data_IF_956875882677
#
_entry.id   IF_956875882677
#
_cell.length_a   1.000
_cell.length_b   1.000
_cell.length_c   1.000
_cell.angle_alpha   90.00
_cell.angle_beta   90.00
_cell.angle_gamma   90.00
#
_symmetry.space_group_name_H-M   'P 1'
#
loop_
_entity.id
_entity.type
_entity.pdbx_description
1 polymer ?
#
# COMPACT_ATOMS: atom_id res chain seq x y z
N UNK A 1 -12.21 16.57 8.58
CA UNK A 1 -11.78 15.86 7.70
C UNK A 1 -12.03 14.53 7.30
N UNK A 2 -12.29 14.19 6.09
CA UNK A 2 -12.95 12.67 6.22
C UNK A 2 -11.21 11.90 6.82
N UNK A 3 -11.44 10.72 7.62
CA UNK A 3 -10.79 9.87 8.25
C UNK A 3 -11.35 8.65 7.77
N UNK A 4 -12.60 8.53 7.43
CA UNK A 4 -13.43 7.09 7.25
C UNK A 4 -13.02 7.03 5.58
N UNK A 5 -12.17 5.94 5.27
CA UNK A 5 -12.57 5.29 3.70
C UNK A 5 -13.52 4.54 3.76
N UNK A 6 -14.81 4.68 2.94
CA UNK A 6 -15.54 3.47 2.62
C UNK A 6 -15.87 3.07 1.48
N UNK A 7 -15.43 1.79 1.06
CA UNK A 7 -15.44 1.25 -0.24
C UNK A 7 -16.30 -0.30 0.06
N UNK A 8 -16.60 -0.87 -1.40
CA UNK A 8 -17.66 -2.00 -1.25
C UNK A 8 -18.24 -2.37 0.18
N UNK A 9 -18.75 -1.88 0.87
CA UNK A 9 -18.74 -1.95 2.13
C UNK A 9 -17.94 -2.29 3.83
N UNK A 10 -17.28 -1.86 3.51
CA UNK A 10 -15.62 -1.81 4.19
C UNK A 10 -15.44 -0.30 4.42
N UNK A 11 -15.74 -0.29 5.76
CA UNK A 11 -14.84 1.13 6.13
C UNK A 11 -13.12 1.15 7.12
N UNK A 12 -12.95 1.78 6.69
CA UNK A 12 -11.25 1.66 7.24
C UNK A 12 -11.01 3.12 8.18
N UNK A 13 -10.59 3.67 8.97
CA UNK A 13 -10.40 4.62 9.68
C UNK A 13 -9.09 4.90 9.67
N UNK A 14 -8.45 5.83 8.47
CA UNK A 14 -7.00 5.96 8.16
C UNK A 14 -6.85 7.55 8.53
N UNK A 15 -5.29 7.99 9.02
CA UNK A 15 -4.73 8.58 9.47
C UNK A 15 -3.97 9.21 8.92
N UNK A 16 -2.90 10.55 9.02
CA UNK A 16 -1.83 10.94 8.57
C UNK A 16 -0.87 11.16 9.74
N UNK A 17 0.06 10.94 9.34
CA UNK A 17 1.15 10.40 10.57
C UNK A 17 2.45 11.72 9.76
N UNK A 18 2.82 12.40 11.16
CA UNK A 18 2.91 12.15 12.42
C UNK A 18 0.90 12.86 12.28
N UNK A 19 0.31 12.11 13.13
CA UNK A 19 -1.15 13.34 13.55
C UNK A 19 -1.16 14.67 14.08
N UNK A 20 -1.80 15.28 13.26
CA UNK A 20 -1.42 16.68 13.55
C UNK A 20 -3.16 17.38 13.99
N UNK A 21 -3.29 18.63 14.85
CA UNK A 21 -4.65 18.97 15.35
C UNK A 21 -5.52 19.56 14.29
N UNK A 22 -4.61 20.40 13.34
CA UNK A 22 -5.41 20.91 11.93
C UNK A 22 -5.32 20.37 11.13
N UNK A 23 -5.01 19.18 11.18
CA UNK A 23 -4.99 18.27 9.53
C UNK A 23 -5.51 18.64 8.04
N UNK A 24 -5.72 19.44 7.58
CA UNK A 24 -6.13 19.59 6.16
C UNK A 24 -6.30 18.51 4.95
N UNK A 25 -5.54 17.82 5.46
CA UNK A 25 -4.80 16.65 4.09
C UNK A 25 -5.65 15.11 4.46
N UNK A 26 -6.43 14.39 3.84
CA UNK A 26 -6.59 12.99 3.97
C UNK A 26 -5.59 12.22 4.05
N UNK A 27 -5.08 10.73 4.42
CA UNK A 27 -4.22 9.52 4.13
C UNK A 27 -4.49 9.15 2.80
N UNK A 28 -5.38 8.90 2.59
CA UNK A 28 -5.81 8.56 0.75
C UNK A 28 -5.87 9.34 -0.22
N UNK A 29 -6.02 9.09 -1.31
CA UNK A 29 -6.04 9.63 -2.41
C UNK A 29 -7.29 9.09 -3.37
N UNK A 30 -7.96 9.93 -4.39
CA UNK A 30 -8.35 8.90 -5.57
C UNK A 30 -7.97 7.86 -6.46
N UNK A 31 -6.67 7.53 -6.13
CA UNK A 31 -5.49 6.88 -6.69
C UNK A 31 -5.69 5.91 -6.10
N UNK A 32 -5.42 5.93 -5.01
CA UNK A 32 -5.92 5.03 -3.76
C UNK A 32 -6.62 3.81 -3.94
N UNK A 33 -7.94 5.06 -3.96
CA UNK A 33 -9.83 4.26 -3.95
C UNK A 33 -9.86 3.81 -5.61
N UNK A 34 -9.22 3.97 -6.22
CA UNK A 34 -8.89 3.46 -7.91
C UNK A 34 -8.54 2.41 -7.41
N UNK A 35 -7.05 2.30 -7.55
CA UNK A 35 -6.16 0.85 -7.07
C UNK A 35 -7.33 -0.36 -6.32
N UNK A 36 -7.95 0.45 -5.16
CA UNK A 36 -8.74 -0.49 -4.07
C UNK A 36 -9.61 -1.21 -5.64
N UNK A 37 -10.83 -0.39 -6.07
CA UNK A 37 -11.47 -0.79 -6.87
C UNK A 37 -11.46 -1.75 -7.95
N UNK A 38 -10.69 -1.18 -8.81
CA UNK A 38 -9.74 -1.76 -9.83
C UNK A 38 -9.56 -3.43 -9.24
N UNK A 39 -8.36 -3.49 -8.27
CA UNK A 39 -8.45 -4.41 -7.69
C UNK A 39 -9.25 -5.69 -7.40
N UNK A 40 -10.12 -5.13 -6.66
CA UNK A 40 -11.48 -6.26 -6.42
C UNK A 40 -12.36 -6.32 -7.34
N UNK A 41 -12.38 -5.82 -8.77
CA UNK A 41 -13.33 -6.15 -9.95
C UNK A 41 -12.25 -7.25 -10.23
N UNK A 42 -10.50 -7.55 -10.42
CA UNK A 42 -10.37 -8.50 -11.03
C UNK A 42 -10.87 -9.67 -10.05
N UNK A 43 -11.30 -9.50 -9.42
CA UNK A 43 -11.80 -10.29 -8.06
C UNK A 43 -11.07 -11.87 -8.04
N UNK A 44 -9.46 -11.30 -7.37
CA UNK A 44 -8.48 -12.42 -7.23
C UNK A 44 -8.86 -13.46 -5.91
N UNK A 45 -8.14 -14.44 -6.38
CA UNK A 45 -8.31 -15.56 -5.54
C UNK A 45 -8.11 -14.84 -4.07
N UNK A 46 -8.22 -15.77 -2.96
CA UNK A 46 -7.49 -15.25 -1.77
C UNK A 46 -6.60 -15.71 -1.30
N UNK A 47 -5.50 -15.12 -0.54
CA UNK A 47 -4.25 -15.08 -0.37
C UNK A 47 -3.06 -14.94 -0.75
N UNK A 48 -3.27 -14.69 -2.04
CA UNK A 48 -2.19 -14.07 -3.32
C UNK A 48 -1.46 -12.75 -2.37
N UNK A 49 -0.18 -12.89 -2.66
CA UNK A 49 1.21 -12.18 -2.50
C UNK A 49 1.18 -10.65 -3.08
N UNK A 50 0.77 -10.08 -2.76
CA UNK A 50 0.55 -8.28 -2.98
C UNK A 50 1.60 -7.65 -2.58
N UNK A 51 2.49 -7.24 -3.31
CA UNK A 51 4.06 -5.97 -3.03
C UNK A 51 2.84 -4.57 -3.59
N UNK A 52 2.60 -4.12 -2.39
CA UNK A 52 2.34 -2.35 -2.14
C UNK A 52 3.41 -1.66 -2.43
N UNK A 53 4.11 -1.07 -2.78
CA UNK A 53 5.13 0.15 -3.34
C UNK A 53 4.89 1.63 -3.09
N UNK A 54 5.29 2.34 -2.38
CA UNK A 54 4.98 3.32 -1.90
C UNK A 54 3.73 4.20 -1.33
N UNK A 55 3.41 3.38 -1.07
CA UNK A 55 1.85 3.65 -0.30
C UNK A 55 1.58 4.83 0.98
N UNK A 56 1.41 5.66 1.12
CA UNK A 56 1.96 7.04 1.76
C UNK A 56 1.51 6.92 3.09
N UNK A 57 0.16 6.20 3.59
CA UNK A 57 0.03 5.92 5.01
C UNK A 57 -0.91 4.83 4.96
N UNK A 58 -0.61 3.57 4.42
CA UNK A 58 -1.05 2.32 4.10
C UNK A 58 -2.47 2.07 3.62
N UNK A 59 -3.12 2.78 2.90
CA UNK A 59 -4.27 2.75 2.62
C UNK A 59 -4.66 1.41 2.03
N UNK A 60 -4.14 1.11 0.95
CA UNK A 60 -3.89 -0.33 0.10
C UNK A 60 -3.65 -1.22 1.31
N UNK A 61 -2.56 -1.22 2.30
CA UNK A 61 -1.85 -2.20 3.00
C UNK A 61 -2.95 -2.33 3.82
N UNK A 62 -3.59 -1.49 4.75
CA UNK A 62 -4.72 -2.26 5.15
C UNK A 62 -5.90 -2.96 4.32
N UNK A 63 -6.58 -1.93 3.40
CA UNK A 63 -7.55 -2.54 2.85
C UNK A 63 -6.75 -4.04 1.90
N UNK A 64 -6.16 -4.29 1.54
CA UNK A 64 -5.97 -5.87 0.87
C UNK A 64 -5.26 -6.62 1.83
N UNK A 65 -4.70 -6.44 2.87
CA UNK A 65 -4.25 -7.27 4.04
C UNK A 65 -5.34 -7.93 4.68
N UNK A 66 -6.57 -8.15 4.17
CA UNK A 66 -8.02 -8.64 5.06
C UNK A 66 -7.87 -9.90 4.22
N UNK A 67 -7.69 -9.88 2.69
CA UNK A 67 -7.84 -11.24 2.20
C UNK A 67 -6.34 -11.63 1.54
N UNK A 68 -5.42 -10.76 1.69
CA UNK A 68 -3.92 -10.97 1.02
C UNK A 68 -2.72 -11.13 1.87
N UNK A 69 -1.31 -11.88 1.21
CA UNK A 69 -0.37 -11.39 1.90
C UNK A 69 0.30 -10.34 1.64
N UNK A 70 0.44 -9.72 2.28
CA UNK A 70 1.06 -7.83 2.00
C UNK A 70 2.20 -7.67 2.41
N UNK A 71 3.06 -7.43 1.00
CA UNK A 71 3.99 -6.64 1.67
C UNK A 71 4.11 -5.11 1.34
N UNK A 72 4.40 -4.46 2.28
CA UNK A 72 4.37 -2.75 2.48
C UNK A 72 6.19 -2.33 1.80
N UNK A 73 6.42 -1.78 0.80
CA UNK A 73 7.50 -1.59 0.64
C UNK A 73 7.63 -0.22 0.54
N UNK A 74 8.94 0.72 1.18
CA UNK A 74 8.68 2.05 0.69
C UNK A 74 10.10 2.70 1.31
N UNK A 75 10.72 3.72 1.02
CA UNK A 75 11.92 4.54 1.25
C UNK A 75 11.95 5.47 2.07
N UNK A 76 10.39 6.11 2.63
CA UNK A 76 9.91 6.48 3.73
C UNK A 76 9.41 6.71 5.13
N UNK A 77 10.32 6.73 5.85
CA UNK A 77 10.12 6.61 7.13
C UNK A 77 8.94 6.31 7.83
N UNK A 78 8.12 8.09 7.45
CA UNK A 78 6.65 8.82 7.73
C UNK A 78 5.89 7.84 7.15
N UNK A 79 5.98 7.06 5.94
CA UNK A 79 4.80 5.86 5.43
C UNK A 79 4.95 4.69 6.01
N UNK A 80 5.93 4.24 6.35
CA UNK A 80 6.38 3.18 7.52
C UNK A 80 5.42 3.21 8.56
N UNK A 81 5.39 4.47 9.28
CA UNK A 81 4.99 4.68 10.88
C UNK A 81 3.15 4.43 10.01
N UNK A 82 3.36 5.98 9.33
CA UNK A 82 1.88 6.05 9.14
C UNK A 82 0.79 4.58 8.69
N UNK A 83 1.61 3.65 7.71
CA UNK A 83 0.78 1.92 7.30
C UNK A 83 0.83 1.74 8.67
N UNK A 84 1.69 1.10 9.46
CA UNK A 84 2.05 0.45 10.92
C UNK A 84 0.92 0.62 12.02
N UNK A 85 0.72 2.19 11.79
CA UNK A 85 -0.34 2.89 12.73
C UNK A 85 -1.72 2.98 12.08
N UNK A 86 -2.03 2.68 11.22
CA UNK A 86 -3.29 2.74 10.44
C UNK A 86 -3.59 1.31 10.24
N UNK A 87 -2.67 0.27 10.32
CA UNK A 87 -2.82 -1.16 10.92
C UNK A 87 -3.60 -1.63 11.78
N UNK A 88 -2.64 -1.22 12.30
CA UNK A 88 -2.65 -1.49 14.63
C UNK A 88 -3.85 -1.10 14.64
N UNK A 89 -4.48 0.63 14.35
CA UNK A 89 -5.97 1.12 14.64
C UNK A 89 -7.21 0.62 14.24
N UNK A 90 -7.13 -0.09 12.95
CA UNK A 90 -8.28 -0.82 11.74
C UNK A 90 -8.08 -2.71 12.36
N UNK A 91 -6.86 -2.39 13.19
CA UNK A 91 -6.80 -4.37 13.79
C UNK A 91 -6.62 -5.34 12.23
N UNK A 92 -5.64 -4.54 10.74
CA UNK A 92 -5.65 -5.25 10.05
C UNK A 92 -4.63 -6.94 10.48
N UNK A 93 -4.69 -7.71 9.13
CA UNK A 93 -4.01 -8.55 9.78
C UNK A 93 -2.69 -8.26 9.45
N UNK A 94 -1.34 -9.25 9.21
CA UNK A 94 0.00 -8.71 9.63
C UNK A 94 0.53 -8.70 8.00
N UNK A 95 1.49 -7.31 8.40
CA UNK A 95 2.11 -7.08 7.13
C UNK A 95 3.42 -6.78 6.79
N UNK A 96 3.92 -7.66 5.68
CA UNK A 96 5.98 -7.44 5.88
C UNK A 96 6.21 -6.13 5.78
N UNK A 97 6.93 -5.64 6.50
CA UNK A 97 7.43 -4.45 5.80
C UNK A 97 8.86 -4.05 5.30
N UNK A 98 9.07 -3.66 4.28
CA UNK A 98 10.14 -3.60 3.32
C UNK A 98 10.70 -1.94 3.19
N UNK A 99 11.78 -1.83 3.05
CA UNK A 99 12.50 -1.08 2.02
C UNK A 99 12.79 -1.03 0.46
N UNK A 100 12.50 0.48 -0.26
CA UNK A 100 13.44 -0.01 -1.64
C UNK A 100 13.92 -0.69 -1.97
N UNK A 101 15.07 -0.48 -0.85
CA UNK A 101 16.65 -1.12 -1.29
C UNK A 101 16.61 -2.93 -1.15
N UNK A 102 15.42 -2.92 -0.41
CA UNK A 102 15.72 -4.77 0.05
C UNK A 102 14.96 -5.72 -1.34
N UNK A 103 15.29 -7.10 -1.15
CA UNK A 103 14.91 -7.79 -2.35
C UNK A 103 13.19 -7.80 -2.28
N UNK A 104 12.31 -7.70 -3.44
CA UNK A 104 11.35 -7.67 -3.77
C UNK A 104 10.98 -9.29 -3.65
N UNK A 105 10.40 -10.03 -2.51
CA UNK A 105 9.68 -11.48 -2.52
C UNK A 105 9.69 -12.10 -4.04
N UNK A 106 10.28 -13.38 -4.23
CA UNK A 106 10.08 -13.71 -5.47
C UNK A 106 8.64 -14.51 -5.84
N UNK A 107 7.62 -14.20 -4.95
CA UNK A 107 6.54 -15.46 -4.91
C UNK A 107 5.33 -13.84 -5.03
N UNK A 108 5.57 -13.12 -5.42
CA UNK A 108 4.84 -11.81 -5.85
C UNK A 108 3.72 -12.38 -7.33
N UNK A 109 2.57 -11.87 -6.79
CA UNK A 109 1.32 -12.32 -7.62
C UNK A 109 0.86 -10.93 -8.28
N UNK A 110 0.67 -9.70 -7.70
CA UNK A 110 0.84 -8.64 -8.00
C UNK A 110 1.57 -7.51 -7.43
N UNK A 111 1.44 -6.47 -7.94
CA UNK A 111 2.86 -5.31 -7.72
C UNK A 111 1.34 -4.06 -7.96
N UNK A 112 1.84 -3.70 -6.49
CA UNK A 112 0.78 -2.15 -6.95
C UNK A 112 1.82 -0.77 -6.25
N UNK A 113 1.71 -0.40 -7.30
CA UNK A 113 2.81 1.00 -7.26
C UNK A 113 2.32 2.27 -6.91
N UNK A 114 1.94 3.05 -6.57
CA UNK A 114 2.09 4.90 -6.13
C UNK A 114 3.09 4.90 -7.11
N UNK A 115 3.04 6.04 -8.03
CA UNK A 115 4.28 6.79 -8.86
C UNK A 115 5.27 7.35 -7.97
N UNK A 116 6.01 7.83 -7.26
CA UNK A 116 7.23 8.43 -6.79
C UNK A 116 6.85 9.89 -7.40
N UNK A 117 7.61 10.63 -6.30
CA UNK A 117 7.61 12.28 -7.04
C UNK A 117 8.90 12.35 -7.88
N UNK A 118 9.28 11.37 -7.84
CA UNK A 118 11.10 11.40 -8.26
C UNK A 118 11.37 10.23 -9.48
N UNK A 119 11.69 10.56 -10.60
CA UNK A 119 11.65 9.80 -11.92
C UNK A 119 13.08 8.99 -11.62
N UNK A 120 13.78 8.99 -10.82
CA UNK A 120 15.19 7.86 -10.38
C UNK A 120 14.50 7.18 -9.84
N UNK A 121 13.48 7.36 -8.74
CA UNK A 121 12.79 6.30 -7.82
C UNK A 121 11.95 5.28 -8.32
N UNK A 122 11.28 5.54 -9.14
CA UNK A 122 10.70 5.30 -10.71
C UNK A 122 11.46 4.27 -11.11
N UNK A 123 12.70 4.59 -12.03
CA UNK A 123 13.57 3.86 -12.80
C UNK A 123 14.17 3.17 -11.62
N UNK A 124 14.35 3.03 -10.28
CA UNK A 124 15.24 2.31 -9.41
C UNK A 124 14.02 0.46 -9.49
N UNK A 125 12.75 1.44 -8.50
CA UNK A 125 11.46 0.45 -8.78
C UNK A 125 11.13 -0.68 -9.76
N UNK A 126 11.09 0.33 -10.82
CA UNK A 126 11.25 -0.48 -12.02
C UNK A 126 12.14 -1.68 -12.65
N UNK A 127 13.20 -0.99 -12.51
CA UNK A 127 14.85 -2.14 -12.44
C UNK A 127 14.88 -2.90 -11.48
N UNK A 128 14.61 -3.00 -10.24
CA UNK A 128 14.47 -4.30 -9.45
C UNK A 128 13.09 -5.04 -9.95
N UNK A 129 11.86 -4.50 -10.14
CA UNK A 129 10.88 -5.55 -10.61
C UNK A 129 11.22 -6.04 -12.20
N UNK A 130 12.21 -5.87 -12.49
CA UNK A 130 12.08 -6.44 -14.05
C UNK A 130 13.20 -7.41 -13.77
N UNK A 131 13.74 -7.57 -12.42
CA UNK A 131 14.73 -8.74 -12.21
C UNK A 131 13.73 -9.87 -11.36
N UNK A 132 12.68 -9.66 -10.67
CA UNK A 132 12.39 -10.31 -9.83
C UNK A 132 11.02 -11.02 -10.53
N UNK A 133 10.21 -10.58 -11.55
CA UNK A 133 9.15 -10.43 -11.97
C UNK A 133 9.34 -11.36 -13.54
N UNK A 134 7.97 -12.64 -13.61
CA UNK A 134 8.51 -13.76 -14.79
C UNK A 134 8.26 -12.59 -16.31
N UNK A 135 8.95 -12.88 -17.45
CA UNK A 135 9.17 -12.43 -18.35
C UNK A 135 8.09 -12.92 -18.92
N UNK A 136 6.95 -12.14 -19.47
CA UNK A 136 5.80 -12.41 -20.23
C UNK A 136 6.23 -12.94 -21.69
#
# INVERSE_FOLDING_TARGET
MKTELNLHGRSLTLHRFPKRSNETLQAWDAGDEYLINHVEEMALPDHQNIVVINDNFGALACWFSEKHHVTFMSDSFVSHKGAQKNLEDNQCNKVAFLTTMDSIPANTDLVLVQLPRRNRHLVWILSQLRKVLPTA
#
